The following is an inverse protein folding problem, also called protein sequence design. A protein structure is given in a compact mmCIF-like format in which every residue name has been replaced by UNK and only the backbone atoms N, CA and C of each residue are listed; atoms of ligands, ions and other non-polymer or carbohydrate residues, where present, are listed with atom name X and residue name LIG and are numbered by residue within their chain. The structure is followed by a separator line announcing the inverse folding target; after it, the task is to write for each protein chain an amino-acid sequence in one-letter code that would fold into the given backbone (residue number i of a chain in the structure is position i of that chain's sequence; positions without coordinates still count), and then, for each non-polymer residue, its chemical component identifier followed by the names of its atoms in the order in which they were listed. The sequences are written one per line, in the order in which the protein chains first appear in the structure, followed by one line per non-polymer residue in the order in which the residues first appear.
data_IF_112062234983
#
_entry.id   IF_112062234983
#
_cell.length_a   1.000
_cell.length_b   1.000
_cell.length_c   1.000
_cell.angle_alpha   90.00
_cell.angle_beta   90.00
_cell.angle_gamma   90.00
#
_symmetry.space_group_name_H-M   'P 1'
#
loop_
_entity.id
_entity.type
_entity.pdbx_description
1 polymer ?
#
# COMPACT_ATOMS: atom_id res chain seq x y z
N UNK A 1 40.58 -42.72 35.88
CA UNK A 1 39.99 -42.66 34.47
C UNK A 1 38.38 -42.48 34.95
N UNK A 2 38.42 -41.25 34.54
CA UNK A 2 36.96 -40.62 34.62
C UNK A 2 36.62 -39.26 33.96
N UNK A 3 36.16 -39.27 33.04
CA UNK A 3 36.36 -38.03 31.56
C UNK A 3 35.73 -36.55 32.07
N UNK A 4 35.84 -35.86 31.96
CA UNK A 4 35.48 -34.05 31.98
C UNK A 4 34.12 -34.62 31.42
N UNK A 5 32.69 -34.28 30.83
CA UNK A 5 31.85 -34.48 29.87
C UNK A 5 31.63 -32.59 29.73
N UNK A 6 32.17 -32.00 28.56
CA UNK A 6 32.21 -30.68 27.95
C UNK A 6 30.18 -30.69 27.35
N UNK A 7 29.52 -29.99 28.34
CA UNK A 7 28.18 -29.71 28.10
C UNK A 7 28.59 -28.55 26.53
N UNK A 8 28.09 -29.13 25.71
CA UNK A 8 27.32 -27.80 24.48
C UNK A 8 27.03 -26.94 24.81
N UNK A 9 27.65 -25.98 24.43
CA UNK A 9 27.02 -24.42 24.38
C UNK A 9 25.78 -24.58 23.07
N UNK A 10 25.16 -25.10 23.37
CA UNK A 10 23.82 -24.40 22.62
C UNK A 10 23.65 -23.32 22.06
N UNK A 11 23.77 -22.59 20.90
CA UNK A 11 23.58 -21.45 20.39
C UNK A 11 22.34 -21.60 20.42
N UNK A 12 21.53 -20.70 21.31
CA UNK A 12 19.78 -20.70 21.06
C UNK A 12 19.30 -19.74 19.81
N UNK A 13 19.52 -20.31 19.00
CA UNK A 13 18.79 -19.57 17.69
C UNK A 13 17.13 -19.71 18.19
N UNK A 14 17.34 -18.50 18.48
CA UNK A 14 15.51 -18.07 18.64
C UNK A 14 14.75 -17.95 17.35
N UNK A 15 14.19 -18.96 17.45
CA UNK A 15 12.99 -19.55 16.31
C UNK A 15 11.98 -18.48 17.01
N UNK A 16 12.33 -17.17 16.49
CA UNK A 16 11.05 -16.04 16.92
C UNK A 16 10.38 -17.03 14.70
N UNK A 17 9.48 -17.07 15.89
CA UNK A 17 8.16 -17.10 14.50
C UNK A 17 8.06 -15.85 13.94
N UNK A 18 8.04 -16.12 13.07
CA UNK A 18 7.75 -15.21 11.86
C UNK A 18 6.48 -14.56 11.63
N UNK A 19 6.09 -14.05 13.40
CA UNK A 19 4.63 -13.67 12.70
C UNK A 19 4.49 -12.76 11.60
N UNK A 20 4.38 -12.86 10.42
CA UNK A 20 3.54 -12.29 9.12
C UNK A 20 3.24 -11.32 10.34
N UNK A 21 3.28 -10.32 10.02
CA UNK A 21 2.51 -8.62 10.25
C UNK A 21 1.40 -8.57 8.98
N UNK A 22 0.30 -8.88 9.75
CA UNK A 22 -0.80 -9.03 8.61
C UNK A 22 -1.22 -7.31 9.02
N UNK A 23 -1.29 -6.68 8.10
CA UNK A 23 -1.73 -5.33 7.30
C UNK A 23 -3.49 -5.20 8.46
N UNK A 24 -3.28 -4.21 8.92
CA UNK A 24 -4.93 -3.97 9.15
C UNK A 24 -5.28 -2.82 8.96
N UNK A 25 -6.73 -2.63 8.97
CA UNK A 25 -7.39 -1.18 9.47
C UNK A 25 -8.86 -1.29 10.22
N UNK A 26 -8.79 -0.11 11.42
CA UNK A 26 -7.90 0.76 11.60
C UNK A 26 -6.73 0.16 12.28
N UNK A 27 -5.61 0.97 12.78
CA UNK A 27 -4.71 0.81 13.26
C UNK A 27 -3.47 0.14 13.03
N UNK A 28 -3.45 -0.37 11.93
CA UNK A 28 -2.25 -1.15 11.66
C UNK A 28 -0.85 -0.20 11.34
N UNK A 29 0.32 -0.89 11.56
CA UNK A 29 1.09 -0.12 11.10
C UNK A 29 1.93 -0.67 9.88
N UNK A 30 1.30 -0.09 8.55
CA UNK A 30 1.17 -0.67 7.70
C UNK A 30 0.84 0.19 6.40
N UNK A 31 1.02 0.08 5.38
CA UNK A 31 0.37 0.64 3.96
C UNK A 31 0.10 -0.46 2.87
N UNK A 32 -1.35 -0.45 2.58
CA UNK A 32 -1.56 -1.26 1.61
C UNK A 32 -1.78 0.07 0.25
N UNK A 33 -1.07 -0.80 -0.48
CA UNK A 33 -1.31 -0.34 -2.33
C UNK A 33 -2.06 -1.11 -3.01
N UNK A 34 -3.21 -0.32 -3.57
CA UNK A 34 -5.06 -0.84 -3.75
C UNK A 34 -4.81 -0.20 -5.59
N UNK A 35 -4.54 -1.36 -5.79
CA UNK A 35 -4.67 -1.46 -7.53
C UNK A 35 -6.56 -2.03 -8.11
N UNK A 36 -6.59 -1.02 -9.27
CA UNK A 36 -8.12 -1.25 -9.87
C UNK A 36 -7.75 -1.47 -11.23
N UNK A 37 -9.51 -2.43 -12.16
CA UNK A 37 -8.69 -2.18 -13.28
C UNK A 37 -10.24 -0.98 -13.21
N UNK A 38 -10.26 -0.40 -14.26
CA UNK A 38 -11.59 0.73 -14.89
C UNK A 38 -12.65 -0.96 -15.78
N UNK A 39 -13.85 -0.50 -16.05
CA UNK A 39 -14.33 -1.23 -16.68
C UNK A 39 -14.21 -0.93 -18.35
N UNK A 40 -13.80 -2.15 -19.02
CA UNK A 40 -13.46 -2.22 -20.18
C UNK A 40 -11.93 -2.24 -20.38
N UNK A 41 -10.93 -2.37 -19.57
CA UNK A 41 -9.57 -2.19 -19.52
C UNK A 41 -9.22 -3.41 -18.37
N UNK A 42 -7.48 -4.06 -18.62
CA UNK A 42 -7.21 -5.21 -18.28
C UNK A 42 -6.08 -4.39 -17.60
N UNK A 43 -5.68 -3.15 -17.70
CA UNK A 43 -4.75 -2.44 -16.66
C UNK A 43 -5.05 -2.28 -15.64
N UNK A 44 -4.31 -2.60 -14.84
CA UNK A 44 -3.91 -2.28 -13.28
C UNK A 44 -3.65 -0.91 -13.27
N UNK A 45 -4.44 -0.15 -12.81
CA UNK A 45 -4.15 1.14 -12.40
C UNK A 45 -4.40 1.57 -10.29
N UNK A 46 -3.69 2.62 -10.01
CA UNK A 46 -3.86 2.69 -8.67
C UNK A 46 -4.97 3.31 -7.78
N UNK A 47 -5.57 2.51 -7.02
CA UNK A 47 -6.82 2.98 -6.65
C UNK A 47 -6.14 4.18 -5.24
N UNK A 48 -5.39 3.53 -4.75
CA UNK A 48 -4.36 4.38 -3.27
C UNK A 48 -3.72 3.89 -2.58
N UNK A 49 -3.06 4.60 -2.21
CA UNK A 49 -1.89 4.55 -1.01
C UNK A 49 -2.36 4.50 0.22
N UNK A 50 -2.38 3.37 1.08
CA UNK A 50 -3.46 3.88 2.33
C UNK A 50 -2.38 3.09 3.18
N UNK A 51 -2.28 4.43 4.46
CA UNK A 51 -1.77 4.42 5.66
C UNK A 51 -2.48 3.52 6.04
N UNK A 52 -2.64 2.62 6.91
CA UNK A 52 -3.80 1.44 7.69
C UNK A 52 -3.82 1.74 9.30
N UNK A 53 -3.39 2.89 9.70
CA UNK A 53 -3.32 3.47 11.48
C UNK A 53 -4.53 4.40 11.63
N UNK A 54 -4.92 5.28 10.31
CA UNK A 54 -5.95 6.21 10.41
C UNK A 54 -6.22 7.13 9.04
N UNK A 55 -7.15 7.89 8.97
CA UNK A 55 -7.52 8.18 8.04
C UNK A 55 -8.12 9.99 8.27
N UNK A 56 -8.01 10.63 7.11
CA UNK A 56 -8.21 12.04 7.33
C UNK A 56 -7.90 13.22 8.41
N UNK A 57 -6.18 12.51 8.51
CA UNK A 57 -5.25 13.24 9.43
C UNK A 57 -5.15 14.86 9.49
N UNK A 58 -4.90 15.23 9.99
CA UNK A 58 -4.50 17.08 9.88
C UNK A 58 -3.41 17.23 9.20
N UNK A 59 -3.26 17.63 7.93
CA UNK A 59 -2.57 17.94 7.30
C UNK A 59 -2.67 19.04 5.87
N UNK A 60 -1.65 19.45 4.91
CA UNK A 60 -1.60 20.14 3.45
C UNK A 60 -3.00 19.85 3.28
N UNK A 61 -3.76 21.27 2.78
CA UNK A 61 -4.52 21.14 1.90
C UNK A 61 -4.28 20.83 0.41
N UNK A 62 -4.72 19.62 -0.30
CA UNK A 62 -4.34 19.26 -1.91
C UNK A 62 -3.82 20.23 -2.77
N UNK A 63 -3.00 20.49 -3.29
CA UNK A 63 -2.34 21.40 -4.22
C UNK A 63 -2.04 20.94 -5.52
N UNK A 64 -2.82 20.92 -6.99
CA UNK A 64 -2.36 20.38 -7.97
C UNK A 64 -1.11 21.00 -7.96
N UNK A 65 -0.79 22.17 -8.07
CA UNK A 65 0.58 22.59 -8.51
C UNK A 65 1.57 21.94 -8.10
N UNK A 66 1.45 21.27 -7.39
CA UNK A 66 2.85 20.39 -6.62
C UNK A 66 2.79 19.03 -7.35
N UNK A 67 1.71 18.84 -8.17
CA UNK A 67 2.12 17.42 -9.04
C UNK A 67 2.25 17.97 -10.16
N UNK A 68 2.69 19.10 -10.71
CA UNK A 68 2.91 19.74 -11.95
C UNK A 68 4.15 18.23 -12.72
N UNK A 69 5.33 18.00 -11.97
CA UNK A 69 6.08 17.42 -12.74
C UNK A 69 6.03 15.63 -13.39
N UNK A 70 4.57 15.18 -11.92
CA UNK A 70 4.21 13.98 -12.98
C UNK A 70 2.67 13.47 -13.03
N UNK A 71 2.18 14.48 -13.54
CA UNK A 71 0.69 14.42 -14.18
C UNK A 71 0.66 13.25 -15.01
N UNK A 72 1.53 13.46 -15.89
CA UNK A 72 1.35 12.71 -17.04
C UNK A 72 1.61 11.04 -16.42
N UNK A 73 2.33 10.75 -15.60
CA UNK A 73 2.24 9.72 -15.08
C UNK A 73 1.46 9.53 -14.06
N UNK A 74 0.60 10.38 -13.43
CA UNK A 74 -0.97 9.99 -12.56
C UNK A 74 -1.70 9.86 -13.58
N UNK A 75 -2.12 10.61 -14.33
CA UNK A 75 -3.12 10.53 -15.70
C UNK A 75 -2.95 9.00 -16.36
N UNK A 76 -2.13 8.54 -16.29
CA UNK A 76 -1.70 6.94 -16.92
C UNK A 76 -2.09 5.87 -15.74
N UNK A 77 -0.85 6.11 -14.73
CA UNK A 77 -1.56 5.07 -13.39
C UNK A 77 -2.21 5.18 -12.32
N UNK A 78 -2.72 6.42 -12.29
CA UNK A 78 -3.55 6.56 -10.87
C UNK A 78 -4.43 7.46 -11.06
N UNK A 79 -5.39 7.15 -12.60
CA UNK A 79 -6.52 7.75 -13.09
C UNK A 79 -7.82 7.21 -12.32
N UNK A 80 -8.76 8.47 -12.59
CA UNK A 80 -10.14 8.07 -11.59
C UNK A 80 -10.63 7.12 -12.68
N UNK A 81 -11.57 6.05 -12.88
CA UNK A 81 -11.93 4.84 -13.55
C UNK A 81 -13.51 5.62 -14.40
N UNK A 82 -13.39 5.91 -15.75
CA UNK A 82 -14.49 6.65 -16.37
C UNK A 82 -15.88 6.37 -15.99
N UNK A 83 -15.93 4.89 -15.71
CA UNK A 83 -17.19 4.61 -14.86
C UNK A 83 -17.84 5.54 -13.70
N UNK A 84 -17.03 5.91 -13.10
CA UNK A 84 -17.65 6.89 -11.89
C UNK A 84 -17.96 8.28 -12.34
N UNK A 85 -17.51 8.79 -13.23
CA UNK A 85 -17.76 10.15 -13.69
C UNK A 85 -16.91 11.28 -13.06
N UNK A 86 -15.83 10.89 -12.62
CA UNK A 86 -15.31 11.59 -11.54
C UNK A 86 -13.82 12.15 -12.35
N UNK A 87 -13.15 13.69 -12.20
CA UNK A 87 -12.17 13.95 -12.67
C UNK A 87 -10.77 13.25 -12.04
N UNK A 88 -9.51 13.21 -12.69
CA UNK A 88 -8.10 12.69 -12.37
C UNK A 88 -7.96 13.46 -10.82
N UNK A 89 -8.29 15.02 -11.08
CA UNK A 89 -7.67 15.94 -10.04
C UNK A 89 -8.47 16.05 -8.98
N UNK A 90 -10.29 15.50 -8.56
CA UNK A 90 -11.02 15.32 -7.50
C UNK A 90 -10.69 13.99 -7.17
N UNK A 91 -10.12 12.83 -7.43
CA UNK A 91 -10.25 11.66 -7.10
C UNK A 91 -8.54 11.80 -6.59
N UNK A 92 -7.50 12.24 -7.12
CA UNK A 92 -5.95 12.53 -6.48
C UNK A 92 -6.32 13.83 -5.15
N UNK A 93 -6.94 14.52 -5.23
CA UNK A 93 -7.78 15.28 -4.02
C UNK A 93 -8.33 14.22 -2.57
N UNK A 94 -9.33 13.55 -3.40
CA UNK A 94 -9.38 12.45 -2.20
C UNK A 94 -8.86 11.58 -1.23
N UNK A 95 -7.79 11.41 -2.72
CA UNK A 95 -6.74 10.26 -1.86
C UNK A 95 -5.74 10.91 -1.07
N UNK A 96 -5.38 12.19 -1.64
CA UNK A 96 -4.66 13.03 -0.25
C UNK A 96 -5.02 13.44 0.56
N UNK A 97 -6.50 13.28 0.78
CA UNK A 97 -7.04 14.71 1.93
C UNK A 97 -8.07 13.14 2.85
N UNK A 98 -7.98 12.00 2.36
CA UNK A 98 -7.96 11.06 2.77
C UNK A 98 -7.25 9.81 4.05
N UNK A 99 -6.43 9.77 3.08
CA UNK A 99 -5.33 9.13 2.80
C UNK A 99 -3.62 9.73 2.93
N UNK A 100 -3.14 10.26 2.43
CA UNK A 100 -2.09 10.96 2.19
C UNK A 100 -1.86 12.02 3.24
N UNK A 101 -2.85 12.51 3.89
CA UNK A 101 -2.61 13.54 4.81
C UNK A 101 -2.09 12.77 6.59
N UNK A 102 -2.18 10.99 6.26
CA UNK A 102 -2.07 10.54 7.09
C UNK A 102 -0.59 9.86 7.25
N UNK A 103 0.03 9.89 6.24
CA UNK A 103 1.55 9.22 5.90
C UNK A 103 2.58 10.15 6.31
N UNK A 104 2.30 10.89 7.00
CA UNK A 104 3.57 12.10 7.28
C UNK A 104 4.49 12.55 5.98
N UNK A 105 3.98 12.43 5.16
CA UNK A 105 4.95 12.89 3.63
C UNK A 105 4.42 14.23 3.00
N UNK A 106 5.15 15.26 2.60
CA UNK A 106 4.74 16.16 1.52
C UNK A 106 3.60 15.37 0.28
N UNK A 107 3.07 15.98 -0.02
CA UNK A 107 1.92 15.75 -0.74
C UNK A 107 3.02 15.20 -2.50
N UNK A 108 3.43 15.77 -2.93
CA UNK A 108 4.38 15.44 -3.85
C UNK A 108 4.91 14.42 -3.86
N UNK A 109 5.63 13.69 -2.97
CA UNK A 109 6.59 13.27 -2.09
C UNK A 109 5.21 11.78 -2.10
N UNK A 110 4.06 12.00 -1.75
CA UNK A 110 3.15 10.91 -1.47
C UNK A 110 2.50 10.07 -2.27
N UNK A 111 2.67 10.86 -3.45
CA UNK A 111 2.35 10.52 -5.23
C UNK A 111 3.67 9.83 -6.28
N UNK A 112 4.24 10.67 -5.58
CA UNK A 112 5.98 9.53 -6.52
C UNK A 112 5.89 8.57 -5.53
N UNK A 113 5.48 8.32 -4.39
CA UNK A 113 6.04 6.97 -3.79
C UNK A 113 4.79 5.97 -3.90
N UNK A 114 3.82 6.19 -4.32
CA UNK A 114 2.74 5.66 -4.88
C UNK A 114 2.74 5.34 -6.36
N UNK A 115 3.53 6.39 -7.20
CA UNK A 115 3.65 6.07 -8.50
C UNK A 115 4.99 4.95 -8.71
N UNK A 116 5.95 4.86 -7.82
CA UNK A 116 7.20 3.86 -7.50
C UNK A 116 6.78 2.57 -7.23
N UNK A 117 5.50 2.68 -6.27
CA UNK A 117 5.31 1.25 -5.82
C UNK A 117 4.59 0.65 -6.82
N UNK A 118 3.58 1.14 -7.47
CA UNK A 118 3.13 0.61 -8.48
C UNK A 118 4.04 0.08 -9.73
N UNK A 119 4.69 1.13 -9.93
CA UNK A 119 5.90 0.51 -11.03
C UNK A 119 6.63 -0.85 -10.46
N UNK A 120 7.12 -0.71 -9.40
CA UNK A 120 7.52 -2.01 -9.32
C UNK A 120 6.56 -3.12 -8.67
N UNK A 121 5.77 -3.28 -8.20
CA UNK A 121 4.66 -3.90 -7.62
C UNK A 121 3.69 -4.83 -8.56
N UNK A 122 3.17 -3.84 -9.54
CA UNK A 122 1.92 -4.26 -10.41
C UNK A 122 1.86 -5.54 -10.78
N UNK A 123 3.21 -6.07 -11.25
CA UNK A 123 3.08 -7.83 -11.56
C UNK A 123 2.41 -8.30 -10.67
N UNK A 124 3.06 -8.67 -9.02
CA UNK A 124 2.21 -9.21 -8.32
C UNK A 124 0.61 -9.81 -8.35
N UNK A 125 -0.23 -8.34 -8.41
CA UNK A 125 -1.55 -8.08 -9.19
C UNK A 125 -1.98 -9.24 -10.65
N UNK A 126 -0.97 -9.73 -11.11
CA UNK A 126 -1.32 -10.70 -12.48
C UNK A 126 -2.05 -11.70 -11.67
N UNK A 127 -2.33 -12.30 -10.52
CA UNK A 127 -2.97 -13.45 -9.66
C UNK A 127 -3.84 -13.35 -8.25
N UNK A 128 -5.13 -12.87 -8.59
CA UNK A 128 -6.14 -12.33 -7.47
C UNK A 128 -7.54 -12.36 -8.37
N UNK A 129 -8.57 -13.44 -7.22
CA UNK A 129 -9.94 -13.14 -7.95
C UNK A 129 -10.67 -11.87 -8.16
N UNK A 130 -12.08 -11.99 -8.71
CA UNK A 130 -12.61 -11.16 -9.13
C UNK A 130 -11.89 -10.64 -10.76
N UNK A 131 -10.64 -10.27 -10.36
CA UNK A 131 -9.72 -9.74 -11.51
C UNK A 131 -9.90 -8.28 -11.55
N UNK A 132 -10.38 -7.85 -10.65
CA UNK A 132 -10.48 -6.04 -10.95
C UNK A 132 -9.70 -5.30 -9.28
N UNK A 133 -9.51 -6.14 -8.72
CA UNK A 133 -9.05 -5.38 -7.45
C UNK A 133 -7.95 -6.35 -7.02
N UNK A 134 -6.83 -5.36 -6.57
CA UNK A 134 -5.41 -6.42 -6.07
C UNK A 134 -5.00 -4.98 -4.69
N UNK A 135 -4.53 -5.67 -3.59
CA UNK A 135 -3.78 -5.42 -2.70
C UNK A 135 -1.88 -6.00 -2.77
N UNK A 136 -1.20 -4.74 -2.26
CA UNK A 136 -0.19 -5.17 -2.49
C UNK A 136 0.80 -4.17 -0.86
N UNK A 137 0.67 -4.90 0.14
CA UNK A 137 1.33 -4.48 1.70
C UNK A 137 2.51 -4.10 1.91
N UNK A 138 2.62 -3.23 2.84
CA UNK A 138 4.25 -3.33 3.00
C UNK A 138 3.82 -2.35 4.64
N UNK A 139 5.28 -3.00 5.06
CA UNK A 139 5.22 -2.53 6.45
C UNK A 139 5.20 -0.62 6.77
N UNK A 140 5.15 -0.39 7.55
CA UNK A 140 5.07 1.57 7.78
C UNK A 140 6.33 2.20 7.32
N UNK A 141 7.34 1.63 7.28
CA UNK A 141 8.60 2.17 6.28
C UNK A 141 8.37 2.21 4.88
N UNK A 142 7.68 1.08 3.94
CA UNK A 142 7.60 1.05 2.57
C UNK A 142 8.87 0.40 2.40
N UNK A 143 9.11 -0.48 3.48
CA UNK A 143 10.68 -0.90 3.21
C UNK A 143 10.32 -2.69 2.71
N UNK A 144 9.76 -3.32 3.36
CA UNK A 144 9.56 -4.97 3.65
C UNK A 144 8.33 -5.01 3.02
N UNK A 145 7.33 -6.52 2.04
CA UNK A 145 6.14 -6.83 2.14
C UNK A 145 5.66 -7.11 3.55
N UNK A 146 4.71 -7.36 3.70
CA UNK A 146 3.52 -7.72 4.51
C UNK A 146 2.17 -8.64 4.08
N UNK A 147 2.01 -9.12 4.90
CA UNK A 147 0.49 -10.01 4.35
C UNK A 147 -0.67 -8.65 4.73
N UNK A 148 -0.92 -8.82 3.13
CA UNK A 148 -2.06 -8.05 3.43
C UNK A 148 -3.21 -8.45 4.30
N UNK A 149 -4.20 -8.07 5.02
CA UNK A 149 -5.47 -8.43 5.16
C UNK A 149 -6.36 -9.56 4.46
N UNK A 150 -6.35 -10.86 4.60
CA UNK A 150 -7.03 -11.70 3.64
C UNK A 150 -8.63 -11.18 3.50
N UNK A 151 -9.13 -10.41 2.49
CA UNK A 151 -10.77 -10.21 2.33
C UNK A 151 -11.46 -10.27 3.27
N UNK A 152 -11.48 -9.80 4.43
CA UNK A 152 -12.65 -9.96 5.37
C UNK A 152 -14.28 -9.50 4.28
N UNK A 153 -14.08 -9.26 3.18
CA UNK A 153 -15.33 -8.95 2.39
C UNK A 153 -16.43 -9.84 1.90
N UNK A 154 -16.93 -10.55 3.08
CA UNK A 154 -18.29 -11.27 3.28
C UNK A 154 -18.84 -11.42 4.64
N UNK A 155 -19.14 -10.09 5.35
CA UNK A 155 -20.56 -10.02 6.00
C UNK A 155 -20.67 -9.12 6.20
N UNK A 156 -21.58 -7.89 5.66
CA UNK A 156 -22.23 -6.99 6.09
C UNK A 156 -23.54 -7.06 5.26
#
# INVERSE_FOLDING_TARGET
MSFWGLRSCLLGVALGSAWSANCKYPGGECYELKLQKCQGSDNWTIHGLWPEWDNGCPGSQFDITALASMRSDLDQKWMSCPEFGESNENFWKHEWEKHGTCSGMQEASFFQKGLQLYDQYKVKCASGNDGKECAVCFNKDLATLETCPSEAWLTV
#
